data_IF_395585713795
#
_entry.id   IF_395585713795
#
_cell.length_a   1.000
_cell.length_b   1.000
_cell.length_c   1.000
_cell.angle_alpha   90.00
_cell.angle_beta   90.00
_cell.angle_gamma   90.00
#
_symmetry.space_group_name_H-M   'P 1'
#
loop_
_entity.id
_entity.type
_entity.pdbx_description
1 polymer ?
#
# COMPACT_ATOMS: atom_id res chain seq x y z
N UNK A 1 15.37 -4.27 -8.79
CA UNK A 1 14.93 -4.34 -7.63
C UNK A 1 15.94 -5.53 -6.55
N UNK A 2 16.33 -4.93 -5.48
CA UNK A 2 16.76 -5.48 -4.24
C UNK A 2 16.42 -4.96 -3.12
N UNK A 3 15.95 -6.18 -2.40
CA UNK A 3 16.11 -6.33 -0.63
C UNK A 3 17.34 -5.14 0.20
N UNK A 4 17.18 -4.49 0.51
CA UNK A 4 18.20 -3.32 0.58
C UNK A 4 19.46 -3.93 1.90
N UNK A 5 20.18 -4.19 1.90
CA UNK A 5 21.54 -4.99 2.77
C UNK A 5 21.69 -5.84 2.18
N UNK A 6 21.11 -6.44 0.87
CA UNK A 6 21.56 -7.81 0.12
C UNK A 6 22.08 -7.54 -1.07
N UNK A 7 22.65 -8.36 -2.01
CA UNK A 7 22.88 -8.31 -3.88
C UNK A 7 22.49 -8.78 -4.55
N UNK A 8 20.95 -9.27 -3.96
CA UNK A 8 20.00 -10.08 -4.91
C UNK A 8 19.27 -9.32 -5.70
N UNK A 9 19.69 -8.57 -7.31
CA UNK A 9 19.08 -8.27 -7.72
C UNK A 9 17.79 -9.19 -8.37
N UNK A 10 16.81 -8.39 -8.89
CA UNK A 10 15.50 -8.99 -9.36
C UNK A 10 15.06 -8.69 -10.55
N UNK A 11 14.75 -8.67 -11.63
CA UNK A 11 13.91 -7.97 -12.57
C UNK A 11 12.59 -7.89 -12.78
N UNK A 12 12.12 -7.02 -12.40
CA UNK A 12 10.61 -6.51 -11.92
C UNK A 12 9.48 -6.34 -13.34
N UNK A 13 9.68 -6.09 -14.39
CA UNK A 13 9.10 -5.94 -15.88
C UNK A 13 9.38 -7.11 -16.66
N UNK A 14 8.60 -7.47 -17.05
CA UNK A 14 8.63 -8.60 -18.30
C UNK A 14 9.19 -7.99 -19.65
N UNK A 15 8.64 -6.52 -19.85
CA UNK A 15 8.56 -5.96 -21.32
C UNK A 15 9.48 -4.74 -21.01
N UNK A 16 10.24 -4.03 -21.89
CA UNK A 16 9.92 -2.77 -22.13
C UNK A 16 9.79 -1.65 -21.79
N UNK A 17 10.10 -0.38 -20.74
CA UNK A 17 8.99 -0.02 -19.72
C UNK A 17 9.07 1.46 -20.70
N UNK A 18 8.23 1.76 -21.59
CA UNK A 18 8.19 2.84 -22.79
C UNK A 18 7.78 4.70 -21.50
N UNK A 19 6.72 4.60 -20.15
CA UNK A 19 6.98 5.68 -19.39
C UNK A 19 7.68 5.68 -18.39
N UNK A 20 7.98 7.03 -17.87
CA UNK A 20 8.54 7.23 -16.50
C UNK A 20 8.36 7.26 -15.47
N UNK A 21 7.56 5.63 -15.68
CA UNK A 21 6.77 5.59 -14.33
C UNK A 21 6.68 3.87 -14.09
N UNK A 22 6.52 3.21 -13.27
CA UNK A 22 6.35 1.83 -13.10
C UNK A 22 6.00 1.55 -11.86
N UNK A 23 4.95 0.44 -11.91
CA UNK A 23 4.57 -0.32 -10.65
C UNK A 23 5.17 -1.59 -10.77
N UNK A 24 5.77 -2.00 -9.32
CA UNK A 24 6.44 -3.60 -9.19
C UNK A 24 4.96 -4.10 -8.49
N UNK A 25 4.61 -5.05 -9.74
CA UNK A 25 3.10 -6.37 -8.80
C UNK A 25 3.45 -7.00 -8.54
N UNK A 26 4.51 -7.67 -8.12
CA UNK A 26 5.26 -8.77 -7.48
C UNK A 26 6.78 -8.72 -7.33
N UNK A 27 6.64 -9.24 -6.06
CA UNK A 27 8.22 -9.59 -5.02
C UNK A 27 7.82 -8.71 -4.05
N UNK A 28 7.52 -7.47 -3.78
CA UNK A 28 7.05 -6.27 -2.84
C UNK A 28 7.06 -7.03 -1.45
N UNK A 29 7.67 -7.32 -0.26
CA UNK A 29 7.44 -7.80 0.83
C UNK A 29 7.11 -6.53 1.73
N UNK A 30 5.86 -6.20 2.35
CA UNK A 30 5.66 -5.50 3.53
C UNK A 30 6.52 -5.42 4.41
N UNK A 31 7.05 -3.92 5.09
CA UNK A 31 8.07 -3.78 5.89
C UNK A 31 9.37 -4.37 5.56
N UNK A 32 9.52 -4.10 4.54
CA UNK A 32 11.22 -3.93 3.81
C UNK A 32 11.36 -2.90 2.86
N UNK A 33 12.67 -2.77 2.65
CA UNK A 33 13.62 -1.68 2.28
C UNK A 33 13.86 -2.47 0.81
N UNK A 34 13.28 -1.67 0.02
CA UNK A 34 14.20 -1.95 -1.45
C UNK A 34 15.06 -0.46 -2.48
N UNK A 35 15.94 -1.10 -2.73
CA UNK A 35 17.00 -0.25 -3.55
C UNK A 35 16.34 -0.95 -4.78
N UNK A 36 16.64 0.09 -6.00
CA UNK A 36 16.33 0.18 -7.82
C UNK A 36 17.42 0.85 -8.20
N UNK A 37 17.16 0.32 -9.06
CA UNK A 37 18.35 0.73 -10.70
C UNK A 37 17.71 0.44 -12.07
N UNK A 38 17.73 0.88 -12.91
CA UNK A 38 17.43 1.10 -14.58
C UNK A 38 18.47 0.38 -15.34
N UNK A 39 18.42 -0.60 -16.52
CA UNK A 39 18.99 -0.38 -17.79
C UNK A 39 18.38 0.28 -19.05
N UNK A 40 18.54 0.93 -19.92
CA UNK A 40 18.11 1.48 -21.01
C UNK A 40 18.56 -0.14 -22.22
N UNK A 41 17.64 -0.41 -23.02
CA UNK A 41 18.04 -0.79 -24.10
C UNK A 41 17.57 -0.46 -25.30
N UNK A 42 18.53 -0.57 -26.32
CA UNK A 42 18.30 -0.26 -27.80
C UNK A 42 18.13 -1.40 -28.81
N UNK A 43 18.88 -1.00 -29.97
CA UNK A 43 18.61 -2.34 -30.71
C UNK A 43 20.11 -2.67 -30.51
N UNK A 44 21.53 -2.54 -29.99
CA UNK A 44 22.24 -3.45 -29.42
C UNK A 44 22.10 -4.16 -28.77
N UNK A 45 21.51 -3.12 -27.12
CA UNK A 45 21.17 -4.32 -26.37
C UNK A 45 20.97 -3.67 -25.20
N UNK A 46 21.39 -4.48 -23.82
CA UNK A 46 20.96 -3.63 -22.39
C UNK A 46 22.39 -2.92 -22.17
N UNK A 47 22.09 -1.45 -21.46
CA UNK A 47 23.03 -0.54 -21.00
C UNK A 47 23.62 -1.17 -19.80
N UNK A 48 24.82 -1.12 -18.95
CA UNK A 48 24.93 -1.06 -17.25
C UNK A 48 23.95 -0.24 -16.82
N UNK A 49 23.51 -0.84 -15.69
CA UNK A 49 22.64 -0.29 -14.55
C UNK A 49 22.92 1.20 -14.18
N UNK A 50 21.80 1.62 -14.30
CA UNK A 50 22.22 2.89 -13.61
C UNK A 50 22.91 3.54 -12.05
N UNK A 51 23.01 4.15 -11.21
CA UNK A 51 23.32 4.46 -10.11
C UNK A 51 21.92 3.68 -8.95
N UNK A 52 22.32 3.47 -7.88
CA UNK A 52 21.29 2.96 -7.12
C UNK A 52 20.33 3.88 -6.37
N UNK A 53 19.43 3.92 -6.78
CA UNK A 53 18.23 4.64 -5.85
C UNK A 53 18.21 5.10 -4.80
N UNK A 54 18.17 5.77 -3.60
CA UNK A 54 17.16 5.60 -2.29
C UNK A 54 16.88 4.89 -1.89
N UNK A 55 17.15 4.18 -0.63
CA UNK A 55 16.28 3.37 -0.11
C UNK A 55 14.48 3.73 -0.30
N UNK A 56 13.73 2.55 -0.73
CA UNK A 56 12.20 2.78 -0.69
C UNK A 56 12.06 1.78 0.23
N UNK A 57 10.94 2.06 1.27
CA UNK A 57 10.10 1.34 2.17
C UNK A 57 9.02 0.78 1.81
N UNK A 58 8.82 -0.05 1.81
CA UNK A 58 7.50 -0.71 1.32
C UNK A 58 6.50 -0.57 2.44
N UNK A 59 5.78 0.21 2.70
CA UNK A 59 4.63 0.63 3.33
C UNK A 59 2.93 0.57 2.19
N UNK A 60 2.30 0.27 2.70
CA UNK A 60 0.89 0.85 2.47
C UNK A 60 0.79 2.31 1.88
N UNK A 61 0.33 2.43 0.88
CA UNK A 61 0.16 3.97 -0.09
C UNK A 61 -1.16 4.64 1.12
N UNK A 62 -0.79 5.96 2.30
CA UNK A 62 -1.58 6.47 2.33
C UNK A 62 -2.91 6.68 2.19
N UNK A 63 -4.01 6.13 2.70
CA UNK A 63 -5.22 6.73 2.60
C UNK A 63 -6.29 7.54 3.29
N UNK A 64 -7.36 8.52 2.67
CA UNK A 64 -8.05 8.96 3.33
C UNK A 64 -8.76 7.59 4.20
N UNK A 65 -9.15 8.41 4.95
CA UNK A 65 -10.54 7.63 6.26
C UNK A 65 -11.64 7.61 5.26
N UNK A 66 -12.02 6.39 4.73
CA UNK A 66 -13.11 6.20 4.01
C UNK A 66 -14.09 4.54 5.29
N UNK A 67 -15.33 4.73 5.39
CA UNK A 67 -16.38 4.24 5.58
C UNK A 67 -16.83 3.27 4.29
N UNK A 68 -16.86 1.73 4.72
CA UNK A 68 -18.08 0.91 3.52
C UNK A 68 -18.97 0.54 4.36
N UNK A 69 -19.47 1.31 4.18
CA UNK A 69 -20.97 0.54 5.64
C UNK A 69 -22.04 1.09 4.66
N UNK A 70 -23.52 0.20 4.75
CA UNK A 70 -24.82 0.10 4.49
C UNK A 70 -25.05 0.71 5.76
N UNK A 71 -26.46 1.78 6.09
CA UNK A 71 -27.09 1.97 7.24
C UNK A 71 -27.76 0.56 7.82
N UNK A 72 -27.21 0.38 8.61
CA UNK A 72 -28.39 -0.86 9.00
C UNK A 72 -29.68 -0.11 10.21
N UNK A 73 -30.33 -1.14 10.17
CA UNK A 73 -31.63 -1.01 10.88
C UNK A 73 -31.65 -1.89 11.71
N UNK A 74 -31.10 -1.53 13.21
CA UNK A 74 -30.99 -2.38 14.16
C UNK A 74 -32.00 -2.07 14.76
N UNK A 75 -32.77 -3.20 15.33
CA UNK A 75 -33.26 -3.62 16.78
C UNK A 75 -32.80 -4.34 17.87
N UNK A 76 -32.68 -4.01 18.67
CA UNK A 76 -31.97 -4.53 20.10
C UNK A 76 -32.73 -4.60 21.37
N UNK A 77 -32.54 -5.76 21.70
CA UNK A 77 -33.31 -6.09 23.42
C UNK A 77 -32.73 -5.12 24.67
N UNK A 78 -33.55 -4.23 25.03
CA UNK A 78 -33.05 -3.91 26.40
C UNK A 78 -32.22 -5.07 27.29
N UNK A 79 -31.36 -4.53 27.58
CA UNK A 79 -29.74 -5.51 27.84
C UNK A 79 -29.13 -6.10 27.27
N UNK A 80 -29.19 -6.42 26.07
CA UNK A 80 -28.32 -7.16 25.34
C UNK A 80 -27.05 -6.02 24.49
N UNK A 81 -26.01 -6.55 24.47
CA UNK A 81 -24.59 -5.96 23.52
C UNK A 81 -24.68 -5.60 21.91
N UNK A 82 -24.90 -4.51 21.98
CA UNK A 82 -25.09 -4.69 20.33
C UNK A 82 -23.75 -4.37 20.07
N UNK A 83 -23.49 -5.30 18.86
CA UNK A 83 -22.34 -4.96 18.37
C UNK A 83 -22.35 -4.51 16.66
N UNK A 84 -21.68 -3.50 16.15
CA UNK A 84 -21.69 -2.53 14.97
C UNK A 84 -20.76 -2.47 14.12
N UNK A 85 -20.33 -3.67 13.07
CA UNK A 85 -19.20 -4.02 12.45
C UNK A 85 -19.50 -2.77 11.40
N UNK A 86 -18.41 -1.88 11.38
CA UNK A 86 -18.00 -1.02 10.82
C UNK A 86 -16.59 -0.91 10.06
N UNK A 87 -16.62 -1.33 8.97
CA UNK A 87 -15.42 -1.75 8.08
C UNK A 87 -15.05 -0.37 7.67
N UNK A 88 -13.77 -0.17 7.61
CA UNK A 88 -13.57 1.47 7.20
C UNK A 88 -11.62 0.62 6.30
N UNK A 89 -11.29 1.64 5.73
CA UNK A 89 -10.12 1.66 5.26
C UNK A 89 -9.24 2.88 5.41
N UNK A 90 -8.35 2.97 6.01
CA UNK A 90 -7.01 4.53 6.29
C UNK A 90 -5.86 4.08 6.61
N UNK A 91 -4.77 5.15 6.29
CA UNK A 91 -3.36 4.43 6.50
C UNK A 91 -2.89 6.13 6.55
N UNK A 92 -2.57 6.49 7.55
CA UNK A 92 -2.34 5.60 8.78
C UNK A 92 -3.32 5.49 9.53
N UNK A 93 -3.63 4.46 10.74
CA UNK A 93 -4.72 4.31 11.24
C UNK A 93 -5.34 5.29 11.59
N UNK A 94 -6.68 5.65 11.95
CA UNK A 94 -7.52 6.92 11.69
C UNK A 94 -7.86 7.11 13.75
N UNK A 95 -8.50 8.29 13.76
CA UNK A 95 -8.82 8.24 15.39
C UNK A 95 -10.52 8.18 15.10
N UNK A 96 -11.07 6.73 15.50
CA UNK A 96 -12.48 6.69 15.60
C UNK A 96 -12.90 7.09 17.11
N UNK A 97 -14.32 7.92 16.78
CA UNK A 97 -15.28 8.48 17.81
C UNK A 97 -16.82 7.60 17.20
N UNK A 98 -17.42 7.67 18.74
CA UNK A 98 -18.81 6.95 18.03
C UNK A 98 -19.62 8.56 18.68
N UNK A 99 -20.64 8.68 18.01
CA UNK A 99 -21.44 9.94 18.71
C UNK A 99 -23.45 8.92 18.65
N UNK A 100 -23.95 9.57 19.53
CA UNK A 100 -25.69 8.92 19.43
C UNK A 100 -26.14 10.14 20.03
N UNK A 101 -27.02 10.57 18.90
CA UNK A 101 -28.23 11.55 18.21
C UNK A 101 -27.01 13.38 18.96
N UNK A 102 -26.24 12.62 18.20
CA UNK A 102 -25.53 14.19 18.31
C UNK A 102 -24.20 14.28 19.58
N UNK A 103 -24.29 13.49 20.20
CA UNK A 103 -23.57 12.94 21.43
C UNK A 103 -22.63 12.20 21.58
N UNK A 104 -21.05 13.14 21.36
CA UNK A 104 -20.00 11.70 21.51
C UNK A 104 -20.44 10.62 22.49
N UNK A 105 -19.97 9.94 22.46
CA UNK A 105 -20.59 8.77 23.33
C UNK A 105 -18.83 7.93 23.99
#
# INVERSE_FOLDING_TARGET
MCEAGTEKWMRVNSRPVKELKYRVEEGVVPEKEYILRVRAINSVGESEPSDISENVFAKDSDCNPTLEFQTLDLVVVETEKLHIPVPFRAVPSPKITWHNHGKEL
#
